data_IF_943558789251
#
_entry.id   IF_943558789251
#
_cell.length_a   1.000
_cell.length_b   1.000
_cell.length_c   1.000
_cell.angle_alpha   90.00
_cell.angle_beta   90.00
_cell.angle_gamma   90.00
#
_symmetry.space_group_name_H-M   'P 1'
#
loop_
_entity.id
_entity.type
_entity.pdbx_description
1 polymer ?
#
# COMPACT_ATOMS: atom_id res chain seq x y z
N UNK A 1 10.97 -29.96 14.39
CA UNK A 1 10.76 -28.37 13.43
C UNK A 1 11.15 -27.29 14.39
N UNK A 2 12.56 -26.34 14.21
CA UNK A 2 12.36 -24.81 14.72
C UNK A 2 11.21 -24.26 14.32
N UNK A 3 10.43 -24.21 15.45
CA UNK A 3 9.32 -22.95 15.33
C UNK A 3 9.95 -21.87 15.48
N UNK A 4 10.35 -21.06 14.08
CA UNK A 4 11.10 -19.69 13.78
C UNK A 4 10.10 -18.77 14.93
N UNK A 5 10.52 -18.16 15.77
CA UNK A 5 9.20 -17.66 16.50
C UNK A 5 9.43 -16.08 15.13
N UNK A 6 7.95 -16.25 14.96
CA UNK A 6 7.64 -15.16 14.20
C UNK A 6 6.99 -13.89 14.98
N UNK A 7 7.07 -12.84 14.30
CA UNK A 7 5.75 -12.02 15.03
C UNK A 7 4.72 -11.11 14.23
N UNK A 8 3.68 -11.13 14.30
CA UNK A 8 2.60 -10.73 13.48
C UNK A 8 2.52 -9.34 13.92
N UNK A 9 2.30 -8.26 13.24
CA UNK A 9 1.58 -7.00 13.42
C UNK A 9 0.35 -6.82 12.15
N UNK A 10 -0.68 -5.87 13.16
CA UNK A 10 -1.69 -5.68 12.47
C UNK A 10 -1.91 -4.09 12.57
N UNK A 11 -2.06 -3.73 10.78
CA UNK A 11 -2.45 -2.73 10.14
C UNK A 11 -3.79 -1.68 11.04
N UNK A 12 -3.91 -0.45 10.62
CA UNK A 12 -5.62 0.17 11.19
C UNK A 12 -6.76 -0.43 10.32
N UNK A 13 -6.37 -0.63 9.43
CA UNK A 13 -7.31 -1.77 8.10
C UNK A 13 -8.47 -2.06 8.48
N UNK A 14 -8.18 -3.28 9.42
CA UNK A 14 -8.56 -4.04 10.07
C UNK A 14 -8.40 -5.52 11.01
N UNK A 15 -8.38 -4.77 12.43
CA UNK A 15 -7.88 -5.79 13.40
C UNK A 15 -7.86 -6.58 13.75
N UNK A 16 -9.67 -7.00 13.62
CA UNK A 16 -10.34 -8.17 13.73
C UNK A 16 -9.92 -9.61 13.23
N UNK A 17 -9.43 -8.70 11.96
CA UNK A 17 -9.43 -10.30 11.07
C UNK A 17 -7.28 -10.44 11.17
N UNK A 18 -6.78 -9.16 12.08
CA UNK A 18 -4.72 -9.82 12.34
C UNK A 18 -5.29 -10.70 13.73
N UNK A 19 -6.29 -10.44 14.53
CA UNK A 19 -6.31 -10.67 15.54
C UNK A 19 -6.96 -12.91 15.55
N UNK A 20 -7.67 -12.63 14.51
CA UNK A 20 -8.72 -14.53 13.80
C UNK A 20 -7.07 -15.00 13.66
N UNK A 21 -6.41 -14.85 12.61
CA UNK A 21 -4.85 -14.77 12.19
C UNK A 21 -4.23 -15.30 13.34
N UNK A 22 -3.87 -14.43 14.25
CA UNK A 22 -3.02 -14.49 15.18
C UNK A 22 -3.61 -15.93 15.76
N UNK A 23 -4.66 -15.81 16.24
CA UNK A 23 -5.60 -17.02 17.32
C UNK A 23 -5.83 -18.46 16.50
N UNK A 24 -5.67 -18.24 15.33
CA UNK A 24 -5.09 -19.65 14.55
C UNK A 24 -3.86 -20.52 14.44
N UNK A 25 -2.90 -19.14 14.25
CA UNK A 25 -1.44 -19.49 14.37
C UNK A 25 -0.88 -19.84 15.67
N UNK A 26 -1.83 -19.87 16.65
CA UNK A 26 -1.56 -20.06 18.11
C UNK A 26 -0.38 -19.32 18.68
N UNK A 27 -0.83 -17.59 18.04
CA UNK A 27 0.57 -16.75 18.76
C UNK A 27 -0.71 -15.90 18.82
N UNK A 28 0.76 -14.53 20.01
CA UNK A 28 0.14 -13.04 20.13
C UNK A 28 0.08 -12.24 19.39
N UNK A 29 -0.36 -11.26 18.74
CA UNK A 29 -0.63 -10.05 17.93
C UNK A 29 0.35 -9.08 18.67
N UNK A 30 1.65 -9.13 18.15
CA UNK A 30 2.56 -7.96 18.57
C UNK A 30 1.83 -6.58 18.94
N UNK A 31 2.54 -6.22 19.77
CA UNK A 31 2.00 -4.35 20.39
C UNK A 31 2.56 -3.77 19.62
N UNK A 32 2.08 -2.98 18.19
CA UNK A 32 2.51 -1.27 17.58
C UNK A 32 1.32 -0.61 17.73
N UNK A 33 1.89 1.07 17.91
CA UNK A 33 0.88 1.94 18.17
C UNK A 33 0.71 2.87 17.00
N UNK A 34 -0.45 2.90 16.56
CA UNK A 34 -1.10 3.44 14.92
C UNK A 34 -1.25 4.75 15.01
N UNK A 35 -0.80 5.91 14.68
CA UNK A 35 -1.94 6.83 14.88
C UNK A 35 -1.44 8.04 13.96
N UNK A 36 -2.14 9.09 13.71
CA UNK A 36 -2.18 10.01 13.59
C UNK A 36 -1.46 11.32 13.69
N UNK A 37 -1.21 12.15 13.08
CA UNK A 37 -0.57 13.48 14.13
C UNK A 37 -1.43 14.42 13.34
N UNK A 38 -1.19 15.77 13.95
CA UNK A 38 -2.67 16.30 13.92
C UNK A 38 -2.53 17.48 12.43
N UNK A 39 -1.53 17.01 11.73
CA UNK A 39 -1.26 17.85 9.97
C UNK A 39 -1.68 16.53 9.52
N UNK A 40 -2.18 15.07 9.97
CA UNK A 40 -2.59 14.14 8.92
C UNK A 40 -1.61 13.01 8.15
N UNK A 41 -0.26 13.42 9.18
CA UNK A 41 0.87 12.24 8.95
C UNK A 41 0.33 10.99 9.70
N UNK A 42 0.88 10.05 9.08
CA UNK A 42 0.76 8.70 10.07
C UNK A 42 1.85 8.39 10.94
N UNK A 43 1.74 8.34 11.95
CA UNK A 43 2.35 7.10 13.11
C UNK A 43 2.66 6.36 12.85
N UNK A 44 3.55 5.64 13.35
CA UNK A 44 3.67 4.13 13.27
C UNK A 44 4.92 4.00 14.77
N UNK A 45 4.37 3.48 16.15
CA UNK A 45 5.54 3.00 16.92
C UNK A 45 5.55 1.65 16.84
N UNK A 46 6.47 0.69 16.72
CA UNK A 46 6.99 -0.57 17.32
C UNK A 46 7.34 -0.11 18.73
N UNK A 47 6.09 -1.04 19.41
CA UNK A 47 6.60 -0.88 21.08
C UNK A 47 7.39 -2.32 21.81
N UNK A 48 7.68 -3.34 20.56
CA UNK A 48 8.11 -4.87 21.21
C UNK A 48 9.80 -4.57 19.86
N UNK A 49 11.23 -5.68 20.46
CA UNK A 49 12.01 -5.82 19.83
C UNK A 49 11.69 -7.06 18.82
N UNK A 50 12.15 -6.51 17.88
CA UNK A 50 11.91 -7.28 16.44
C UNK A 50 13.02 -7.99 15.89
N UNK A 51 14.19 -7.44 16.76
CA UNK A 51 15.25 -7.81 16.49
C UNK A 51 16.09 -9.54 16.08
N UNK A 52 16.40 -9.63 14.66
CA UNK A 52 16.65 -10.74 14.31
C UNK A 52 15.51 -11.93 14.08
N UNK A 53 14.34 -11.33 14.32
CA UNK A 53 13.16 -12.03 14.37
C UNK A 53 12.35 -11.80 12.78
N UNK A 54 11.45 -12.78 12.53
CA UNK A 54 10.66 -12.94 11.02
C UNK A 54 9.57 -12.18 11.63
N UNK A 55 8.91 -11.26 10.80
CA UNK A 55 7.95 -10.61 11.40
C UNK A 55 7.07 -10.25 10.21
N UNK A 56 5.86 -10.52 10.27
CA UNK A 56 4.67 -10.37 9.40
C UNK A 56 3.59 -9.75 9.72
N UNK A 57 3.29 -8.68 8.68
CA UNK A 57 2.27 -7.48 9.06
C UNK A 57 1.14 -7.80 8.14
N UNK A 58 -0.18 -7.68 8.78
CA UNK A 58 -1.27 -8.17 8.15
C UNK A 58 -1.88 -6.92 7.96
N UNK A 59 -2.19 -6.37 6.65
CA UNK A 59 -2.77 -5.03 6.66
C UNK A 59 -3.68 -4.94 4.88
N UNK A 60 -4.87 -5.10 5.20
CA UNK A 60 -5.59 -4.81 3.90
C UNK A 60 -5.83 -3.74 3.30
N UNK A 61 -5.75 -3.43 2.17
CA UNK A 61 -5.59 -2.07 1.28
C UNK A 61 -6.79 -1.94 1.42
N UNK A 62 -7.81 -1.88 1.89
CA UNK A 62 -9.19 -1.39 2.11
C UNK A 62 -9.64 0.35 2.02
N UNK A 63 -10.56 0.72 1.29
CA UNK A 63 -10.61 2.38 1.51
C UNK A 63 -10.39 2.89 2.76
N UNK A 64 -9.54 3.84 2.82
CA UNK A 64 -8.75 4.42 1.72
C UNK A 64 -7.42 3.71 1.73
N UNK A 65 -7.20 3.19 0.61
CA UNK A 65 -6.04 2.71 0.40
C UNK A 65 -4.81 3.18 0.69
N UNK A 66 -4.71 4.34 -0.33
CA UNK A 66 -3.68 5.40 -0.02
C UNK A 66 -3.00 5.52 1.57
N UNK A 67 -3.82 5.40 2.52
CA UNK A 67 -3.41 5.97 4.13
C UNK A 67 -3.05 4.56 4.05
N UNK A 68 -3.52 3.76 3.83
CA UNK A 68 -3.36 2.02 4.54
C UNK A 68 -2.17 1.45 3.52
N UNK A 69 -1.82 1.89 2.63
CA UNK A 69 -0.13 1.86 1.80
C UNK A 69 0.89 2.30 2.10
N UNK A 70 0.27 3.64 2.55
CA UNK A 70 1.27 4.81 3.56
C UNK A 70 1.87 4.30 4.87
N UNK A 71 0.79 3.86 5.69
CA UNK A 71 0.56 3.32 7.12
C UNK A 71 1.74 1.94 6.90
N UNK A 72 1.52 1.02 5.99
CA UNK A 72 2.17 -0.06 5.77
C UNK A 72 3.86 0.15 5.10
N UNK A 73 3.97 0.80 4.30
CA UNK A 73 5.42 1.52 3.91
C UNK A 73 5.89 2.02 5.21
N UNK A 74 5.53 2.65 6.23
CA UNK A 74 6.02 3.25 7.42
C UNK A 74 6.21 2.42 8.38
N UNK A 75 5.13 1.18 8.57
CA UNK A 75 5.48 0.04 9.30
C UNK A 75 7.00 -0.86 9.16
N UNK A 76 6.46 -1.23 7.79
CA UNK A 76 7.95 -1.87 6.95
C UNK A 76 9.64 -1.26 7.27
N UNK A 77 9.33 0.28 7.24
CA UNK A 77 10.40 1.09 7.48
C UNK A 77 11.16 1.14 8.83
N UNK A 78 9.83 1.19 9.84
CA UNK A 78 10.22 1.14 11.43
C UNK A 78 10.61 -0.45 12.02
N UNK A 79 10.38 -1.51 11.17
CA UNK A 79 10.54 -2.41 11.17
C UNK A 79 12.12 -2.73 10.78
N UNK A 80 12.36 -2.16 9.58
CA UNK A 80 13.77 -2.53 9.30
C UNK A 80 14.60 -1.97 10.04
N UNK A 81 14.19 -0.99 10.69
CA UNK A 81 14.90 0.05 11.40
C UNK A 81 15.67 -0.46 12.66
N UNK A 82 14.66 -1.45 12.89
CA UNK A 82 14.47 -2.26 14.11
C UNK A 82 15.21 -3.09 14.18
N UNK A 83 15.61 -3.90 12.97
CA UNK A 83 16.64 -4.98 12.70
C UNK A 83 16.15 -6.14 12.69
N UNK A 84 14.88 -5.77 11.73
CA UNK A 84 13.68 -7.36 11.99
C UNK A 84 14.59 -8.02 10.46
N UNK A 85 15.25 -9.58 10.75
CA UNK A 85 15.29 -10.67 9.72
C UNK A 85 14.89 -10.46 8.18
N UNK A 86 13.36 -11.01 8.30
CA UNK A 86 12.64 -10.77 7.46
C UNK A 86 11.46 -10.15 7.49
N UNK A 87 10.88 -9.35 6.63
CA UNK A 87 9.64 -8.34 6.82
C UNK A 87 8.72 -9.25 5.71
N UNK A 88 7.69 -9.65 6.25
CA UNK A 88 6.35 -10.39 5.29
C UNK A 88 4.91 -9.51 5.27
N UNK A 89 5.01 -8.88 4.07
CA UNK A 89 3.58 -7.91 3.71
C UNK A 89 2.08 -8.90 3.53
N UNK A 90 1.04 -9.01 4.74
CA UNK A 90 0.37 -10.36 3.64
C UNK A 90 -0.93 -8.80 3.48
N UNK A 91 -1.16 -8.74 2.13
CA UNK A 91 -2.15 -7.91 1.61
C UNK A 91 -3.62 -8.51 0.94
N UNK A 92 -4.03 -8.65 1.88
CA UNK A 92 -5.40 -9.51 0.99
C UNK A 92 -6.23 -9.22 -0.04
N UNK A 93 -6.20 -8.29 0.02
CA UNK A 93 -6.37 -7.12 -1.37
C UNK A 93 -5.91 -5.70 -1.69
N UNK A 94 -5.18 -5.70 -2.64
CA UNK A 94 -4.15 -4.67 -3.27
C UNK A 94 -4.98 -3.65 -4.13
N UNK A 95 -5.71 -2.55 -3.64
CA UNK A 95 -6.38 -1.63 -4.32
C UNK A 95 -5.92 -0.77 -5.75
N UNK A 96 -4.20 -1.12 -5.56
CA UNK A 96 -3.88 -0.66 -6.88
C UNK A 96 -3.88 -1.77 -8.01
N UNK A 97 -4.11 -2.93 -8.18
CA UNK A 97 -4.15 -4.46 -8.78
C UNK A 97 -5.24 -3.68 -10.37
N UNK A 98 -5.70 -2.74 -9.97
CA UNK A 98 -6.58 -2.60 -11.11
C UNK A 98 -5.92 -1.01 -12.35
N UNK A 99 -4.73 -1.39 -12.66
CA UNK A 99 -4.63 -0.46 -13.83
C UNK A 99 -5.90 -0.32 -14.68
N UNK A 100 -6.68 0.56 -14.48
CA UNK A 100 -7.99 1.01 -15.98
C UNK A 100 -6.50 1.68 -16.48
N UNK A 101 -6.41 0.86 -17.47
CA UNK A 101 -6.14 1.74 -18.79
C UNK A 101 -6.96 2.82 -19.64
N UNK A 102 -6.89 3.52 -18.81
CA UNK A 102 -7.54 4.82 -19.53
C UNK A 102 -7.23 5.05 -20.80
N UNK A 103 -7.76 4.68 -21.82
CA UNK A 103 -7.29 4.49 -23.06
C UNK A 103 -7.40 5.86 -23.10
N UNK A 104 -6.16 6.98 -23.12
CA UNK A 104 -6.54 8.38 -23.41
C UNK A 104 -7.08 8.45 -24.79
N UNK A 105 -8.66 8.92 -25.28
CA UNK A 105 -8.97 9.02 -26.80
C UNK A 105 -7.57 10.00 -27.30
N UNK A 106 -6.78 9.89 -28.14
CA UNK A 106 -6.30 10.77 -28.84
C UNK A 106 -7.24 11.99 -29.31
N UNK A 107 -7.25 13.08 -28.79
CA UNK A 107 -7.43 14.70 -29.23
C UNK A 107 -7.53 14.19 -30.78
N UNK A 108 -8.07 13.96 -31.85
CA UNK A 108 -7.67 13.78 -33.03
C UNK A 108 -8.85 15.24 -33.53
N UNK A 109 -7.99 16.29 -33.39
CA UNK A 109 -8.18 17.68 -33.52
C UNK A 109 -8.33 17.46 -35.30
N UNK A 110 -9.07 17.52 -36.20
CA UNK A 110 -9.24 17.06 -37.83
C UNK A 110 -11.02 17.46 -38.01
N UNK A 111 -11.20 18.59 -37.63
CA UNK A 111 -11.98 19.33 -38.94
C UNK A 111 -11.77 20.95 -38.36
N UNK A 112 -11.03 21.83 -39.56
CA UNK A 112 -11.94 22.41 -40.36
C UNK A 112 -10.89 22.18 -41.70
N UNK A 113 -11.98 22.18 -42.52
CA UNK A 113 -12.90 23.05 -43.64
C UNK A 113 -11.88 23.68 -44.68
N UNK A 114 -11.92 22.04 -45.68
CA UNK A 114 -11.86 22.05 -47.09
C UNK A 114 -13.16 22.88 -47.61
N UNK A 115 -12.86 23.88 -48.07
CA UNK A 115 -13.60 25.15 -49.16
C UNK A 115 -12.80 26.05 -49.80
N UNK A 116 -12.61 25.47 -51.07
CA UNK A 116 -12.88 26.45 -52.13
C UNK A 116 -11.78 27.58 -51.76
N UNK A 117 -10.83 27.37 -53.20
CA UNK A 117 -10.98 28.91 -54.24
C UNK A 117 -9.52 28.33 -55.03
N UNK A 118 -9.67 28.43 -56.44
CA UNK A 118 -8.74 28.39 -57.47
C UNK A 118 -8.08 29.96 -57.52
N UNK A 119 -6.91 29.48 -58.77
CA UNK A 119 -6.56 30.48 -59.45
C UNK A 119 -5.26 31.22 -59.33
N UNK A 120 -4.23 30.54 -60.22
CA UNK A 120 -3.10 31.87 -61.03
C UNK A 120 -1.66 32.08 -60.23
N UNK A 121 -1.23 31.25 -61.01
CA UNK A 121 0.49 31.70 -61.92
C UNK A 121 0.11 33.48 -61.86
N UNK A 122 1.61 33.46 -61.26
CA UNK A 122 2.56 35.12 -61.81
C UNK A 122 3.09 35.40 -60.26
N UNK A 123 4.49 35.29 -60.37
CA UNK A 123 5.85 35.57 -61.19
C UNK A 123 7.28 34.82 -60.88
#
# INVERSE_FOLDING_TARGET
MKTRSFKIFSGSAHPSFSKEVAKHLNIGLSKAVLGHFSDGEINVQISESVRGRDVCIVQPTCAPVNDNLMELLIMVDALRRSSASSITAVIPYFGYSQTRSQGRPQSAHQRQTGSRFDAKRAD
#
